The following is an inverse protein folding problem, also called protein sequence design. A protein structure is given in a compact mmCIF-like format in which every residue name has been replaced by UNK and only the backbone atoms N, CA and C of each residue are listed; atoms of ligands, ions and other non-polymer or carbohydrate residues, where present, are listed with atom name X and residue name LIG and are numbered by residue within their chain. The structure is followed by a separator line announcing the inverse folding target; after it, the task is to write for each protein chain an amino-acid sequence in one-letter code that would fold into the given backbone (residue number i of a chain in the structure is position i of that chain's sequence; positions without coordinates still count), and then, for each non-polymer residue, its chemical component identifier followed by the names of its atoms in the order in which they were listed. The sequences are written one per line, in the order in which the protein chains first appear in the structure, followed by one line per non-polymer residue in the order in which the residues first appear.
data_IF_513163251967
#
_entry.id   IF_513163251967
#
_cell.length_a   1.000
_cell.length_b   1.000
_cell.length_c   1.000
_cell.angle_alpha   90.00
_cell.angle_beta   90.00
_cell.angle_gamma   90.00
#
_symmetry.space_group_name_H-M   'P 1'
#
loop_
_entity.id
_entity.type
_entity.pdbx_description
1 polymer ?
#
# COMPACT_ATOMS: atom_id res chain seq x y z
N UNK A 1 -2.94 -1.35 2.91
CA UNK A 1 -2.78 -2.58 1.21
C UNK A 1 -4.00 -3.27 1.40
N UNK A 2 -4.69 -3.26 0.48
CA UNK A 2 -6.11 -3.81 -0.01
C UNK A 2 -5.69 -4.83 -1.38
N UNK A 3 -5.22 -4.31 -2.37
CA UNK A 3 -4.85 -5.08 -3.77
C UNK A 3 -3.99 -4.62 -4.36
N UNK A 4 -3.74 -5.66 -5.45
CA UNK A 4 -2.79 -5.38 -6.36
C UNK A 4 -2.90 -4.12 -7.21
N UNK A 5 -3.68 -3.76 -7.19
CA UNK A 5 -4.62 -1.62 -7.67
C UNK A 5 -3.75 -0.95 -7.07
N UNK A 6 -3.72 -0.89 -5.65
CA UNK A 6 -2.81 -0.04 -4.82
C UNK A 6 -0.67 0.30 -5.74
N UNK A 7 -0.90 -0.89 -6.51
CA UNK A 7 0.72 -1.23 -7.08
C UNK A 7 0.18 -0.06 -8.32
N UNK A 8 -0.99 -0.22 -9.09
CA UNK A 8 -1.41 1.15 -10.22
C UNK A 8 -1.30 2.24 -9.78
N UNK A 9 -2.14 2.87 -8.38
CA UNK A 9 -2.52 3.81 -8.14
C UNK A 9 -1.29 4.79 -7.27
N UNK A 10 -0.46 3.98 -6.62
CA UNK A 10 1.50 4.70 -6.26
C UNK A 10 2.02 4.74 -7.49
N UNK A 11 2.13 3.99 -8.38
CA UNK A 11 3.03 3.93 -9.63
C UNK A 11 2.72 5.24 -10.56
N UNK A 12 1.24 5.45 -10.72
CA UNK A 12 0.84 6.58 -10.77
C UNK A 12 1.33 8.38 -10.66
N UNK A 13 1.56 7.76 -9.09
CA UNK A 13 1.82 8.90 -8.83
C UNK A 13 3.16 9.10 -7.78
N UNK A 14 4.00 7.83 -8.32
CA UNK A 14 4.87 8.24 -7.31
C UNK A 14 6.11 7.61 -8.13
N UNK A 15 7.44 7.94 -8.69
CA UNK A 15 8.39 7.18 -9.29
C UNK A 15 9.22 6.54 -8.10
N UNK A 16 9.00 5.48 -7.92
CA UNK A 16 9.44 4.43 -7.26
C UNK A 16 9.56 3.03 -7.57
N UNK A 17 10.75 1.90 -6.68
CA UNK A 17 10.87 0.66 -6.94
C UNK A 17 9.97 0.70 -5.65
N UNK A 18 8.57 -0.63 -6.21
CA UNK A 18 8.12 -1.69 -5.34
C UNK A 18 8.57 -2.80 -5.10
N UNK A 19 8.75 -3.22 -3.70
CA UNK A 19 9.37 -4.41 -3.12
C UNK A 19 7.74 -5.52 -3.08
N UNK A 20 8.37 -6.68 -3.62
CA UNK A 20 7.23 -7.77 -3.72
C UNK A 20 7.61 -9.10 -3.21
N UNK A 21 6.89 -9.83 -2.65
CA UNK A 21 7.59 -11.36 -2.48
C UNK A 21 7.69 -11.80 -3.57
N UNK A 22 9.13 -12.41 -3.66
CA UNK A 22 9.77 -13.33 -4.67
C UNK A 22 8.27 -14.83 -5.28
N UNK A 23 7.36 -14.63 -4.39
CA UNK A 23 6.26 -15.98 -4.97
C UNK A 23 5.19 -15.24 -5.35
N UNK A 24 5.08 -14.10 -5.99
CA UNK A 24 4.68 -12.96 -7.14
C UNK A 24 5.27 -13.29 -8.45
N UNK A 25 6.52 -13.34 -8.63
CA UNK A 25 7.42 -13.42 -9.83
C UNK A 25 6.79 -14.65 -10.97
N UNK A 26 6.25 -15.28 -10.53
CA UNK A 26 5.83 -17.00 -11.23
C UNK A 26 4.38 -16.73 -11.66
N UNK A 27 3.44 -15.20 -11.15
CA UNK A 27 2.06 -15.38 -11.68
C UNK A 27 2.14 -14.58 -13.15
N UNK A 28 1.60 -15.30 -13.60
CA UNK A 28 1.20 -15.11 -15.23
C UNK A 28 0.58 -13.56 -15.13
N UNK A 29 1.13 -12.50 -16.45
CA UNK A 29 0.60 -11.28 -15.97
C UNK A 29 1.55 -10.23 -14.88
N UNK A 30 1.05 -10.69 -13.96
CA UNK A 30 2.01 -9.55 -12.73
C UNK A 30 3.59 -9.75 -12.71
N UNK A 31 4.60 -10.64 -13.33
CA UNK A 31 5.62 -10.69 -13.48
C UNK A 31 6.05 -9.77 -14.83
N UNK A 32 4.81 -9.24 -15.55
CA UNK A 32 5.14 -8.16 -16.40
C UNK A 32 5.37 -6.89 -15.99
N UNK A 33 4.26 -7.08 -15.26
CA UNK A 33 3.79 -5.64 -14.04
C UNK A 33 5.12 -5.12 -13.71
N UNK A 34 5.54 -6.05 -12.70
CA UNK A 34 6.36 -5.90 -12.09
C UNK A 34 7.66 -5.31 -12.36
N UNK A 35 8.01 -6.15 -13.65
CA UNK A 35 9.04 -6.13 -14.18
C UNK A 35 8.95 -4.60 -15.00
N UNK A 36 7.83 -3.69 -15.36
CA UNK A 36 7.99 -2.28 -15.86
C UNK A 36 7.63 -1.59 -14.51
N UNK A 37 7.04 -1.91 -13.60
CA UNK A 37 7.28 -1.33 -12.54
C UNK A 37 8.63 -1.45 -11.76
N UNK A 38 9.61 -1.82 -11.98
CA UNK A 38 11.02 -1.68 -11.43
C UNK A 38 11.06 -2.64 -10.21
N UNK A 39 10.44 -4.11 -9.96
CA UNK A 39 10.17 -4.33 -8.43
C UNK A 39 11.45 -5.27 -8.08
N UNK A 40 11.59 -5.25 -6.93
CA UNK A 40 12.65 -6.00 -6.10
C UNK A 40 11.94 -6.83 -5.64
N UNK A 41 11.88 -8.27 -6.01
CA UNK A 41 11.59 -9.22 -5.33
C UNK A 41 12.51 -9.81 -4.33
N UNK A 42 11.51 -9.86 -3.18
CA UNK A 42 12.42 -10.41 -1.72
C UNK A 42 11.61 -11.95 -1.66
N UNK A 43 12.95 -12.77 -1.23
CA UNK A 43 12.20 -14.07 -0.85
C UNK A 43 13.16 -13.94 0.45
N UNK A 44 11.60 -14.33 2.04
CA UNK A 44 11.78 -14.22 2.83
C UNK A 44 12.22 -15.68 3.81
N UNK A 45 12.10 -16.79 2.45
CA UNK A 45 12.26 -18.32 3.26
C UNK A 45 13.99 -18.18 3.18
N UNK A 46 14.96 -17.79 2.42
CA UNK A 46 15.99 -17.74 2.33
C UNK A 46 17.28 -16.52 2.71
N UNK A 47 17.29 -16.81 3.65
CA UNK A 47 18.21 -16.66 4.52
C UNK A 47 19.59 -15.47 3.79
N UNK A 48 20.01 -16.43 2.75
CA UNK A 48 21.09 -15.95 2.28
C UNK A 48 20.91 -15.34 1.11
N UNK A 49 19.74 -15.56 0.11
CA UNK A 49 19.16 -14.56 -0.82
C UNK A 49 18.56 -13.29 -0.05
N UNK A 50 18.05 -13.23 1.22
CA UNK A 50 17.65 -11.88 1.87
C UNK A 50 18.58 -11.04 2.24
N UNK A 51 19.80 -11.44 2.26
CA UNK A 51 20.87 -10.32 2.49
C UNK A 51 21.26 -9.80 1.19
N UNK A 52 21.27 -10.38 0.27
CA UNK A 52 21.65 -9.92 -1.30
C UNK A 52 20.60 -8.82 -1.99
N UNK A 53 19.52 -9.09 -1.84
CA UNK A 53 17.79 -8.46 -1.66
C UNK A 53 18.01 -7.28 -0.85
N UNK A 54 18.48 -7.10 0.41
CA UNK A 54 18.78 -6.49 1.05
C UNK A 54 19.42 -5.20 0.61
N UNK A 55 20.73 -5.72 -0.11
CA UNK A 55 21.73 -4.86 -0.03
C UNK A 55 21.45 -4.57 -1.67
N UNK A 56 20.15 -4.89 -2.10
CA UNK A 56 20.07 -3.94 -3.86
C UNK A 56 18.98 -3.15 -3.17
N UNK A 57 18.21 -3.09 -2.02
CA UNK A 57 17.20 -2.22 -2.05
C UNK A 57 18.15 -1.10 -1.63
N UNK A 58 18.92 -0.91 -0.59
CA UNK A 58 19.99 -0.58 -0.01
C UNK A 58 20.88 0.72 -1.01
N UNK A 59 21.25 -0.20 -2.40
CA UNK A 59 21.92 0.59 -3.05
C UNK A 59 21.11 1.30 -3.74
N UNK A 60 19.70 1.16 -4.41
CA UNK A 60 18.46 1.74 -4.73
C UNK A 60 18.65 3.00 -3.84
N UNK A 61 18.78 2.90 -2.80
CA UNK A 61 18.51 3.81 -1.85
C UNK A 61 19.06 5.12 -1.81
N UNK A 62 20.33 4.34 -2.08
CA UNK A 62 21.67 5.18 -2.30
C UNK A 62 21.65 5.58 -3.68
N UNK A 63 21.08 5.51 -4.76
CA UNK A 63 21.50 5.81 -5.92
C UNK A 63 20.30 7.14 -6.10
N UNK A 64 19.51 7.26 -4.87
CA UNK A 64 18.39 8.39 -5.02
C UNK A 64 16.93 8.04 -5.51
N UNK A 65 16.62 6.52 -5.87
CA UNK A 65 15.71 5.99 -6.08
C UNK A 65 14.64 6.11 -4.75
N UNK A 66 13.50 6.16 -4.42
CA UNK A 66 12.40 5.59 -3.89
C UNK A 66 12.04 4.44 -3.58
N UNK A 67 11.71 4.01 -2.26
CA UNK A 67 11.38 2.72 -2.46
C UNK A 67 10.26 2.04 -1.71
N UNK A 68 9.29 1.65 -2.77
CA UNK A 68 7.45 1.84 -2.07
C UNK A 68 7.42 0.17 -1.17
N UNK A 69 6.94 -0.01 -0.16
CA UNK A 69 6.87 -0.69 0.86
C UNK A 69 5.54 -1.19 1.09
N UNK A 70 4.99 -2.01 1.03
CA UNK A 70 4.10 -2.56 2.00
C UNK A 70 4.03 -3.42 2.65
N UNK A 71 4.27 -2.94 4.32
CA UNK A 71 4.55 -3.60 5.51
C UNK A 71 3.86 -4.26 6.19
N UNK A 72 2.44 -4.38 5.55
CA UNK A 72 1.07 -5.17 6.05
C UNK A 72 2.25 -6.65 5.75
N UNK A 73 2.20 -6.75 4.48
CA UNK A 73 3.08 -7.79 4.02
C UNK A 73 1.92 -8.83 3.60
N UNK A 74 0.80 -8.43 3.25
CA UNK A 74 -0.78 -9.31 2.59
C UNK A 74 -1.32 -8.00 2.47
N UNK A 75 -2.56 -8.57 1.80
CA UNK A 75 -3.45 -7.42 1.32
C UNK A 75 -4.41 -7.91 2.51
N UNK A 76 -5.66 -6.73 2.30
CA UNK A 76 -6.75 -7.09 3.30
C UNK A 76 -7.94 -6.89 2.76
N UNK A 77 -9.35 -6.92 3.53
CA UNK A 77 -10.66 -6.38 2.81
C UNK A 77 -10.33 -5.07 3.60
N UNK A 78 -9.72 -3.95 3.37
CA UNK A 78 -9.63 -3.02 3.60
C UNK A 78 -10.55 -2.24 5.00
N UNK A 79 -10.85 -3.12 5.73
CA UNK A 79 -11.74 -2.46 6.96
C UNK A 79 -10.58 -1.79 8.18
N UNK A 80 -9.72 -2.57 8.21
CA UNK A 80 -8.22 -1.45 9.32
C UNK A 80 -6.99 -2.14 8.62
N UNK A 81 -5.87 -1.05 8.66
CA UNK A 81 -5.02 -1.39 8.29
C UNK A 81 -4.21 -2.46 9.76
N UNK A 82 -3.47 -3.34 8.76
CA UNK A 82 -3.08 -4.42 9.53
C UNK A 82 -1.74 -4.15 10.28
N UNK A 83 -1.17 -5.34 11.06
CA UNK A 83 0.42 -5.06 11.83
C UNK A 83 1.18 -4.86 10.81
N UNK A 84 2.36 -3.83 11.01
CA UNK A 84 3.14 -4.05 10.41
C UNK A 84 4.40 -4.75 10.46
N UNK A 85 4.87 -5.55 9.32
CA UNK A 85 5.79 -6.42 9.47
C UNK A 85 7.60 -5.81 9.64
N UNK A 86 7.76 -5.79 10.79
CA UNK A 86 8.99 -4.55 11.14
C UNK A 86 10.56 -4.98 10.49
N UNK A 87 10.14 -6.51 10.04
CA UNK A 87 11.59 -6.85 9.62
C UNK A 87 11.90 -6.13 8.09
N UNK A 88 10.94 -5.65 7.40
CA UNK A 88 11.40 -4.86 6.23
C UNK A 88 11.62 -3.63 6.16
N UNK A 89 11.89 -2.99 7.61
CA UNK A 89 12.46 -1.31 7.83
C UNK A 89 14.19 -1.80 8.44
N UNK A 90 14.31 -3.21 8.84
CA UNK A 90 15.36 -3.49 9.39
C UNK A 90 16.45 -3.23 8.18
N UNK A 91 16.23 -3.14 7.06
CA UNK A 91 17.15 -2.49 6.13
C UNK A 91 17.80 -1.09 6.37
N UNK A 92 17.07 -0.49 6.55
CA UNK A 92 17.40 0.72 6.55
C UNK A 92 18.11 0.69 8.19
N UNK A 93 17.55 0.61 9.07
CA UNK A 93 18.42 0.33 10.28
C UNK A 93 19.66 0.02 10.63
N UNK A 94 20.07 -1.20 9.77
CA UNK A 94 21.43 -1.24 9.54
C UNK A 94 22.30 -0.75 8.72
N UNK A 95 21.55 -0.08 7.75
CA UNK A 95 22.41 0.28 6.69
C UNK A 95 23.19 1.69 6.62
N UNK A 96 21.71 2.82 6.83
CA UNK A 96 22.66 4.42 6.51
C UNK A 96 21.07 4.93 7.06
N UNK A 97 20.66 5.18 8.82
CA UNK A 97 19.76 5.57 9.13
C UNK A 97 19.14 6.71 9.43
N UNK A 98 20.71 7.71 9.05
CA UNK A 98 20.76 9.14 9.18
C UNK A 98 20.52 9.46 7.54
N UNK A 99 20.79 8.89 6.51
CA UNK A 99 20.62 9.53 4.95
C UNK A 99 19.18 9.56 4.72
N UNK A 100 18.40 8.05 4.85
CA UNK A 100 17.30 7.98 4.44
C UNK A 100 15.99 8.64 5.26
N UNK A 101 14.77 9.09 4.58
CA UNK A 101 13.65 9.25 4.82
C UNK A 101 12.44 8.26 4.81
N UNK A 102 11.40 8.36 5.60
CA UNK A 102 10.06 7.12 6.27
C UNK A 102 9.06 8.06 5.68
N UNK A 103 8.28 8.04 5.23
CA UNK A 103 7.19 8.43 5.15
C UNK A 103 6.06 7.45 4.83
N UNK A 104 5.12 7.85 5.34
CA UNK A 104 4.10 7.32 5.51
C UNK A 104 3.00 7.37 4.36
N UNK A 105 2.28 6.58 3.35
CA UNK A 105 1.43 6.90 2.43
C UNK A 105 0.01 5.87 3.28
N UNK A 106 -1.12 6.76 2.89
CA UNK A 106 -2.41 6.17 2.93
C UNK A 106 -3.06 6.28 1.71
N UNK A 107 -3.63 4.83 1.64
CA UNK A 107 -4.54 4.38 0.13
C UNK A 107 -6.13 4.55 0.65
N UNK A 108 -6.95 5.39 0.10
CA UNK A 108 -8.05 4.76 0.13
C UNK A 108 -9.01 4.96 -0.83
N UNK A 109 -9.94 3.74 -1.30
CA UNK A 109 -11.02 3.95 -2.41
C UNK A 109 -12.20 4.68 -1.57
N UNK A 110 -12.46 5.32 -2.50
CA UNK A 110 -13.77 6.33 -1.89
C UNK A 110 -14.93 6.48 -2.28
N UNK A 111 -14.98 6.20 -3.60
CA UNK A 111 -16.00 6.36 -4.46
C UNK A 111 -16.34 5.54 -5.77
N UNK A 112 -17.16 5.27 -6.18
CA UNK A 112 -17.57 4.78 -7.23
C UNK A 112 -18.79 4.84 -8.08
N UNK A 113 -18.40 5.70 -9.33
CA UNK A 113 -19.24 6.34 -9.87
C UNK A 113 -20.04 7.81 -9.08
N UNK A 114 -19.15 8.38 -8.39
CA UNK A 114 -18.87 9.50 -7.65
C UNK A 114 -20.22 9.01 -6.36
N UNK A 115 -20.22 7.92 -5.96
CA UNK A 115 -21.23 7.85 -4.78
C UNK A 115 -19.93 6.96 -3.90
N UNK A 116 -20.32 7.23 -2.69
CA UNK A 116 -19.10 6.83 -1.20
C UNK A 116 -19.47 4.96 -0.91
N UNK A 117 -18.28 4.56 -1.11
CA UNK A 117 -18.68 3.61 -1.09
C UNK A 117 -18.32 2.70 0.29
N UNK A 118 -19.49 2.10 -0.12
CA UNK A 118 -20.12 1.08 1.16
C UNK A 118 -19.30 0.34 1.44
N UNK A 119 -19.17 -0.69 2.56
CA UNK A 119 -18.01 -1.85 2.98
C UNK A 119 -18.78 -2.86 2.67
N UNK A 120 -19.78 -2.90 2.07
CA UNK A 120 -20.35 -4.01 1.36
C UNK A 120 -19.41 -4.15 -0.27
N UNK A 121 -19.14 -3.17 -0.88
CA UNK A 121 -18.39 -3.18 -2.22
C UNK A 121 -16.80 -3.09 -2.15
N UNK A 122 -16.31 -2.69 -0.98
CA UNK A 122 -14.93 -2.88 -0.83
C UNK A 122 -14.20 -4.45 -1.53
N UNK A 123 -14.91 -5.09 -1.34
CA UNK A 123 -14.12 -6.87 -2.05
C UNK A 123 -14.30 -6.59 -3.57
N UNK A 124 -14.86 -5.40 -4.31
CA UNK A 124 -14.84 -5.40 -5.45
C UNK A 124 -13.18 -4.25 -5.67
N UNK A 125 -12.50 -4.25 -4.65
CA UNK A 125 -11.59 -3.16 -4.94
C UNK A 125 -10.40 -4.08 -4.15
N UNK A 126 -10.74 -4.67 -2.87
CA UNK A 126 -10.04 -5.70 -2.08
C UNK A 126 -9.26 -7.23 -2.89
N UNK A 127 -8.40 -7.35 -2.86
CA UNK A 127 -8.02 -8.66 -3.40
C UNK A 127 -6.92 -9.20 -2.73
N UNK A 128 -7.81 -10.52 -1.74
CA UNK A 128 -7.24 -10.53 -0.39
C UNK A 128 -7.68 -12.59 -0.45
N UNK A 129 -6.69 -12.94 0.87
CA UNK A 129 -7.20 -14.59 0.93
C UNK A 129 -6.79 -15.16 -0.29
N UNK A 130 -7.69 -15.88 -0.42
CA UNK A 130 -7.71 -16.99 -1.69
C UNK A 130 -8.90 -16.82 -2.74
N UNK A 131 -9.01 -15.59 -2.99
CA UNK A 131 -9.26 -14.69 -4.20
C UNK A 131 -8.88 -14.84 -5.58
N UNK A 132 -9.40 -15.92 -6.37
CA UNK A 132 -9.00 -16.03 -7.71
C UNK A 132 -8.39 -14.05 -8.21
N UNK A 133 -7.50 -13.98 -9.10
CA UNK A 133 -6.76 -12.73 -9.72
C UNK A 133 -7.80 -12.56 -10.48
N UNK A 134 -7.75 -13.86 -11.88
CA UNK A 134 -8.13 -13.46 -12.87
C UNK A 134 -10.09 -12.88 -12.99
N UNK A 135 -10.40 -13.57 -12.14
CA UNK A 135 -11.60 -13.58 -11.66
C UNK A 135 -12.41 -12.13 -11.01
N UNK A 136 -11.24 -11.66 -10.22
CA UNK A 136 -11.30 -10.56 -10.05
C UNK A 136 -10.93 -9.00 -10.37
N UNK A 137 -9.93 -9.19 -11.28
CA UNK A 137 -9.66 -8.23 -11.71
C UNK A 137 -10.65 -8.45 -13.08
N UNK A 138 -11.23 -9.24 -13.40
CA UNK A 138 -12.18 -9.15 -14.67
C UNK A 138 -13.99 -8.04 -14.38
N UNK A 139 -13.90 -8.59 -12.71
CA UNK A 139 -14.95 -8.00 -12.60
C UNK A 139 -14.94 -6.37 -11.88
N UNK A 140 -13.41 -6.56 -11.92
CA UNK A 140 -12.95 -4.52 -11.57
C UNK A 140 -13.00 -3.98 -12.76
N UNK A 141 -12.38 -4.57 -13.69
CA UNK A 141 -12.60 -3.81 -15.09
C UNK A 141 -13.97 -3.46 -15.82
N UNK A 142 -14.90 -4.45 -15.08
CA UNK A 142 -16.55 -3.97 -15.52
C UNK A 142 -17.28 -3.03 -14.42
N UNK A 143 -16.10 -2.09 -13.16
CA UNK A 143 -16.92 -1.50 -12.84
C UNK A 143 -16.67 -0.06 -13.21
N UNK A 144 -17.08 1.09 -12.80
CA UNK A 144 -17.52 2.53 -13.32
C UNK A 144 -16.35 3.42 -13.05
N UNK A 145 -16.66 4.44 -13.15
CA UNK A 145 -15.90 5.35 -12.33
C UNK A 145 -15.36 5.34 -11.06
N UNK A 146 -14.06 5.15 -10.55
CA UNK A 146 -13.22 5.20 -8.93
C UNK A 146 -12.53 5.94 -8.90
N UNK A 147 -12.74 6.89 -7.38
CA UNK A 147 -12.16 7.39 -6.90
C UNK A 147 -11.46 7.38 -5.65
N UNK A 148 -9.96 7.42 -5.62
CA UNK A 148 -8.79 6.86 -4.50
C UNK A 148 -8.28 7.63 -4.45
N UNK A 149 -8.23 7.83 -2.85
CA UNK A 149 -7.63 8.80 -2.29
C UNK A 149 -6.16 8.60 -1.97
N UNK A 150 -5.03 9.15 -2.39
CA UNK A 150 -3.83 8.77 -1.43
C UNK A 150 -2.98 10.21 -0.86
N UNK A 151 -2.81 9.93 0.39
CA UNK A 151 -2.60 10.74 1.27
C UNK A 151 -0.95 10.48 1.84
N UNK A 152 -0.10 11.57 1.32
CA UNK A 152 1.37 11.67 1.63
C UNK A 152 1.32 12.31 3.02
N UNK A 153 1.83 11.40 4.16
CA UNK A 153 2.51 11.96 5.56
C UNK A 153 3.37 12.97 5.43
N UNK A 154 3.80 13.28 6.49
CA UNK A 154 5.17 14.37 6.88
C UNK A 154 5.88 13.26 6.80
N UNK A 155 7.09 13.30 6.03
CA UNK A 155 8.54 12.35 5.78
C UNK A 155 9.19 12.63 7.24
N UNK A 156 10.07 12.11 7.67
CA UNK A 156 10.34 11.97 8.98
C UNK A 156 12.35 10.98 8.59
N UNK A 157 13.67 11.75 8.81
CA UNK A 157 14.77 10.94 8.70
C UNK A 157 14.15 9.74 9.65
N UNK A 158 14.85 8.40 9.33
CA UNK A 158 15.07 7.23 9.62
C UNK A 158 15.17 7.38 10.93
N UNK A 159 16.61 8.70 11.81
CA UNK A 159 17.79 8.68 12.65
C UNK A 159 16.46 9.15 13.90
N UNK A 160 15.45 9.67 13.32
CA UNK A 160 14.44 10.18 14.47
C UNK A 160 13.76 9.17 14.98
N UNK A 161 13.49 8.01 14.57
CA UNK A 161 13.18 7.03 15.30
C UNK A 161 14.05 5.97 16.02
N UNK A 162 13.75 5.51 17.37
CA UNK A 162 14.54 5.07 18.20
C UNK A 162 15.08 3.45 17.50
N UNK A 163 14.10 3.06 16.84
CA UNK A 163 14.45 1.58 16.12
C UNK A 163 13.32 1.37 14.96
N UNK A 164 13.33 0.09 14.21
CA UNK A 164 12.39 -0.31 13.24
C UNK A 164 10.91 -0.35 13.75
N UNK A 165 10.94 -0.56 14.98
CA UNK A 165 9.77 -1.02 15.45
C UNK A 165 8.76 0.54 15.86
N UNK A 166 9.50 1.35 16.61
CA UNK A 166 9.22 2.50 16.72
C UNK A 166 8.62 3.08 15.62
N UNK A 167 9.35 3.20 14.42
CA UNK A 167 9.25 3.50 13.40
C UNK A 167 7.83 3.02 12.60
N UNK A 168 7.96 1.41 12.13
CA UNK A 168 6.67 1.18 12.30
C UNK A 168 5.39 0.80 12.88
N UNK A 169 5.45 1.41 13.96
CA UNK A 169 4.13 2.02 14.97
C UNK A 169 3.82 3.25 14.40
N UNK A 170 4.67 4.19 14.46
CA UNK A 170 4.34 5.59 13.96
C UNK A 170 4.14 5.19 12.72
N UNK A 171 4.42 4.78 11.56
CA UNK A 171 3.81 4.34 10.17
C UNK A 171 1.86 4.23 10.17
N UNK A 172 2.09 3.10 11.11
CA UNK A 172 0.65 2.55 11.48
C UNK A 172 0.03 3.54 12.06
N UNK A 173 0.45 4.13 13.25
CA UNK A 173 -0.65 5.03 14.04
C UNK A 173 -1.22 5.95 12.45
N UNK A 174 -0.06 6.20 11.70
CA UNK A 174 -0.94 7.56 11.12
C UNK A 174 -1.62 7.22 9.90
N UNK A 175 -1.39 6.19 9.25
CA UNK A 175 -2.01 5.31 8.22
C UNK A 175 -3.42 5.05 8.64
N UNK A 176 -3.33 4.45 10.20
CA UNK A 176 -4.91 4.07 10.58
C UNK A 176 -5.70 5.16 11.08
N UNK A 177 -5.03 6.47 11.45
CA UNK A 177 -5.82 7.36 11.62
C UNK A 177 -6.55 8.10 10.32
N UNK A 178 -5.25 8.25 9.20
CA UNK A 178 -5.83 8.67 8.04
C UNK A 178 -6.90 8.17 7.35
N UNK A 179 -6.87 6.72 7.36
CA UNK A 179 -7.85 6.29 6.69
C UNK A 179 -9.26 5.56 7.51
N UNK A 180 -9.20 5.79 9.15
CA UNK A 180 -10.84 6.06 9.84
C UNK A 180 -10.93 7.15 9.44
N UNK A 181 -10.44 8.40 9.44
CA UNK A 181 -11.24 9.40 9.23
C UNK A 181 -11.60 10.00 7.59
N UNK A 182 -10.70 8.94 6.61
CA UNK A 182 -11.73 9.21 5.40
C UNK A 182 -12.76 8.14 5.48
N UNK A 183 -13.09 7.09 6.07
CA UNK A 183 -14.12 6.31 6.82
C UNK A 183 -15.11 7.10 6.73
N UNK A 184 -15.17 8.33 8.20
CA UNK A 184 -16.23 8.83 8.89
C UNK A 184 -16.68 9.89 7.69
N UNK A 185 -15.56 11.00 7.13
CA UNK A 185 -16.34 11.59 6.11
C UNK A 185 -17.22 11.27 4.85
N UNK A 186 -16.76 9.59 4.75
CA UNK A 186 -17.79 8.92 3.58
C UNK A 186 -18.93 8.50 4.35
N UNK A 187 -19.50 8.78 5.24
CA UNK A 187 -20.30 8.25 6.01
C UNK A 187 -21.49 9.57 6.38
N UNK A 188 -20.83 10.41 6.60
CA UNK A 188 -21.17 11.74 6.76
C UNK A 188 -21.37 12.47 5.34
N UNK A 189 -20.75 12.00 4.35
CA UNK A 189 -20.90 12.42 2.97
C UNK A 189 -22.40 11.88 2.09
N UNK A 190 -22.39 10.50 2.89
CA UNK A 190 -23.63 9.55 2.46
C UNK A 190 -24.80 10.06 3.15
N UNK A 191 -24.91 10.59 4.33
CA UNK A 191 -25.99 11.31 5.06
C UNK A 191 -26.58 12.58 4.57
N UNK A 192 -25.64 13.53 4.29
CA UNK A 192 -25.74 14.63 3.60
C UNK A 192 -27.04 14.29 2.42
N UNK A 193 -26.04 13.52 0.96
CA UNK A 193 -27.05 13.55 0.20
C UNK A 193 -28.15 12.35 0.20
N UNK A 194 -28.29 11.53 1.36
CA UNK A 194 -29.92 10.99 1.54
C UNK A 194 -30.80 12.34 1.97
N UNK A 195 -30.29 13.10 2.45
CA UNK A 195 -31.29 14.26 2.97
C UNK A 195 -31.59 15.18 1.84
N UNK A 196 -30.48 15.16 1.22
CA UNK A 196 -30.68 16.24 -0.42
C UNK A 196 -32.28 15.55 -1.10
N UNK A 197 -31.65 14.44 -1.16
CA UNK A 197 -32.96 13.52 -1.58
C UNK A 197 -33.97 13.18 -1.30
N UNK A 198 -34.26 13.33 0.04
CA UNK A 198 -35.56 13.22 0.48
C UNK A 198 -36.23 14.70 0.72
N UNK A 199 -35.51 15.62 0.61
CA UNK A 199 -36.00 16.81 -0.10
C UNK A 199 -36.63 17.69 -0.71
N UNK A 200 -36.58 16.99 -2.50
CA UNK A 200 -36.91 16.68 -3.05
C UNK A 200 -38.39 16.14 -3.47
#
# INVERSE_FOLDING_TARGET
HISYLDIFVLGSSVDGLFVAKSEIDSWPFINKMCALGRTIFVNRNDIIKVKGQMNQITNSLKSGFSVILFPEGTSSDGSKVLPFKTSLLGVIEDKAPEQFYLQPVSISYSKLDGIPLETKFRPFFAWFGNMDLVSHAWKFLGLGFSEVSVNFHEPKKFSYFKDRKHAAKYCHEKISLQISSDFQNLEVEKKIRLYEFMLL
#
